data_IF_319092221519
#
_entry.id   IF_319092221519
#
_cell.length_a   1.000
_cell.length_b   1.000
_cell.length_c   1.000
_cell.angle_alpha   90.00
_cell.angle_beta   90.00
_cell.angle_gamma   90.00
#
_symmetry.space_group_name_H-M   'P 1'
#
loop_
_entity.id
_entity.type
_entity.pdbx_description
1 polymer ?
#
# COMPACT_ATOMS: atom_id res chain seq x y z
N UNK A 1 6.95 8.83 -10.92
CA UNK A 1 6.26 7.71 -10.01
C UNK A 1 5.12 7.67 -9.29
N UNK A 2 5.14 8.80 -8.83
CA UNK A 2 3.82 9.39 -7.77
C UNK A 2 2.97 8.98 -8.20
N UNK A 3 2.81 9.04 -9.55
CA UNK A 3 1.22 8.76 -10.32
C UNK A 3 1.06 7.06 -10.45
N UNK A 4 2.32 6.25 -10.09
CA UNK A 4 2.19 4.65 -9.89
C UNK A 4 1.73 4.37 -8.61
N UNK A 5 2.22 5.23 -7.59
CA UNK A 5 1.97 4.86 -6.50
C UNK A 5 0.51 4.86 -5.91
N UNK A 6 0.03 6.11 -6.43
CA UNK A 6 -1.09 6.62 -6.06
C UNK A 6 -2.13 5.91 -6.75
N UNK A 7 -2.03 4.95 -8.01
CA UNK A 7 -2.65 4.06 -8.45
C UNK A 7 -2.78 2.90 -7.61
N UNK A 8 -1.48 2.45 -7.19
CA UNK A 8 -1.60 0.93 -6.44
C UNK A 8 -1.68 0.99 -5.86
N UNK A 9 -2.29 2.51 -4.94
CA UNK A 9 -2.62 2.30 -3.50
C UNK A 9 -4.36 2.59 -3.50
N UNK A 10 -5.35 3.62 -4.92
CA UNK A 10 -5.89 3.27 -5.19
C UNK A 10 -6.69 1.93 -5.35
N UNK A 11 -5.85 1.17 -6.34
CA UNK A 11 -6.28 -0.43 -6.72
C UNK A 11 -6.64 -0.71 -5.34
N UNK A 12 -5.79 -0.72 -4.63
CA UNK A 12 -5.90 -1.59 -3.53
C UNK A 12 -7.08 -1.29 -2.20
N UNK A 13 -7.52 0.09 -2.44
CA UNK A 13 -8.31 0.75 -1.43
C UNK A 13 -9.88 0.09 -2.15
N UNK A 14 -10.29 0.02 -3.49
CA UNK A 14 -11.09 -0.05 -4.18
C UNK A 14 -11.53 -1.70 -4.54
N UNK A 15 -10.36 -2.60 -4.62
CA UNK A 15 -10.29 -3.88 -4.74
C UNK A 15 -10.63 -4.55 -3.32
N UNK A 16 -10.60 -4.01 -2.69
CA UNK A 16 -10.98 -4.45 -0.75
C UNK A 16 -12.54 -3.65 -0.53
N UNK A 17 -13.21 -2.79 -1.32
CA UNK A 17 -14.05 -2.23 -1.16
C UNK A 17 -15.22 -2.98 -1.81
N UNK A 18 -14.79 -3.55 -3.26
CA UNK A 18 -15.61 -4.50 -4.19
C UNK A 18 -15.83 -5.83 -3.86
N UNK A 19 -14.45 -6.29 -3.23
CA UNK A 19 -14.18 -7.93 -3.42
C UNK A 19 -14.99 -8.64 -1.76
N UNK A 20 -14.62 -7.08 -0.84
CA UNK A 20 -15.00 -7.88 0.99
C UNK A 20 -16.76 -7.45 0.17
N UNK A 21 -17.14 -8.03 1.21
CA UNK A 21 -18.33 -8.13 1.64
C UNK A 21 -18.74 -8.76 3.09
N UNK A 22 -19.89 -8.54 4.02
CA UNK A 22 -20.32 -8.47 5.51
C UNK A 22 -21.86 -9.17 5.65
N UNK A 23 -21.97 -10.04 5.89
CA UNK A 23 -23.20 -10.79 5.59
C UNK A 23 -23.56 -10.90 7.47
N UNK A 24 -24.68 -10.71 7.54
CA UNK A 24 -25.44 -10.89 8.99
C UNK A 24 -25.73 -13.09 9.02
N UNK A 25 -25.53 -13.19 9.53
CA UNK A 25 -26.05 -14.56 9.91
C UNK A 25 -25.92 -15.22 11.39
N UNK A 26 -27.32 -15.43 11.72
CA UNK A 26 -27.39 -15.84 13.12
C UNK A 26 -27.04 -15.06 13.92
N UNK A 27 -27.12 -13.44 13.86
CA UNK A 27 -26.87 -12.49 14.61
C UNK A 27 -25.24 -11.86 14.53
N UNK A 28 -24.59 -12.93 14.02
CA UNK A 28 -22.71 -12.55 13.62
C UNK A 28 -22.53 -11.56 12.41
N UNK A 29 -22.09 -11.20 12.36
CA UNK A 29 -21.06 -10.76 10.72
C UNK A 29 -20.04 -11.54 10.43
N UNK A 30 -20.37 -12.39 9.43
CA UNK A 30 -19.30 -12.71 8.70
C UNK A 30 -18.51 -12.35 7.21
N UNK A 31 -17.57 -12.54 7.38
CA UNK A 31 -16.95 -12.07 5.71
C UNK A 31 -17.31 -12.59 4.47
N UNK A 32 -17.56 -11.92 3.33
CA UNK A 32 -17.91 -12.90 2.33
C UNK A 32 -17.43 -12.59 1.26
N UNK A 33 -17.32 -12.86 -0.08
CA UNK A 33 -16.90 -12.30 -1.35
C UNK A 33 -17.61 -12.76 -2.71
N UNK A 34 -17.65 -11.54 -3.69
CA UNK A 34 -18.76 -11.80 -4.76
C UNK A 34 -17.82 -12.80 -5.16
N UNK A 35 -16.27 -13.27 -5.30
CA UNK A 35 -15.57 -13.52 -6.02
C UNK A 35 -15.56 -15.47 -5.75
N UNK A 36 -16.28 -15.35 -4.75
CA UNK A 36 -16.82 -16.94 -4.21
C UNK A 36 -18.35 -17.63 -5.39
N UNK A 37 -19.26 -16.25 -4.84
CA UNK A 37 -20.48 -16.32 -5.52
C UNK A 37 -20.31 -16.44 -7.32
N UNK A 38 -19.41 -15.74 -7.35
CA UNK A 38 -19.45 -15.35 -8.75
C UNK A 38 -17.62 -15.36 -9.51
N UNK A 39 -17.22 -16.56 -9.82
CA UNK A 39 -16.22 -16.54 -9.97
C UNK A 39 -15.61 -15.78 -11.31
N UNK A 40 -16.45 -15.94 -12.48
CA UNK A 40 -16.14 -14.87 -13.59
C UNK A 40 -15.75 -13.93 -13.45
N UNK A 41 -15.73 -12.99 -12.28
CA UNK A 41 -15.32 -11.93 -11.95
C UNK A 41 -14.22 -11.77 -11.34
N UNK A 42 -13.84 -12.60 -11.41
CA UNK A 42 -12.19 -12.86 -11.10
C UNK A 42 -11.04 -11.76 -11.74
N UNK A 43 -11.30 -12.35 -13.35
CA UNK A 43 -10.12 -11.50 -14.12
C UNK A 43 -10.79 -10.10 -14.03
N UNK A 44 -12.11 -9.69 -13.74
CA UNK A 44 -12.38 -7.99 -13.46
C UNK A 44 -11.34 -7.30 -12.37
N UNK A 45 -11.18 -8.13 -11.68
CA UNK A 45 -10.64 -8.36 -10.53
C UNK A 45 -9.07 -7.26 -10.28
N UNK A 46 -8.50 -8.04 -11.11
CA UNK A 46 -7.21 -7.93 -11.95
C UNK A 46 -6.63 -6.42 -11.68
N UNK A 47 -8.01 -5.68 -12.19
CA UNK A 47 -7.23 -4.13 -12.80
C UNK A 47 -7.03 -3.48 -10.86
N UNK A 48 -7.93 -4.37 -9.57
CA UNK A 48 -7.41 -3.40 -8.62
C UNK A 48 -6.27 -3.81 -8.00
N UNK A 49 -6.09 -5.37 -8.32
CA UNK A 49 -4.72 -5.98 -7.74
C UNK A 49 -3.15 -5.36 -7.93
N UNK A 50 -3.04 -4.18 -7.53
CA UNK A 50 -1.74 -3.08 -7.99
C UNK A 50 -0.53 -3.81 -6.82
N UNK A 51 -0.73 -4.87 -6.06
CA UNK A 51 0.34 -4.74 -5.48
C UNK A 51 1.55 -4.95 -5.29
N UNK A 52 1.69 -5.71 -6.94
CA UNK A 52 3.41 -5.85 -7.60
C UNK A 52 3.90 -4.13 -7.89
N UNK A 53 3.17 -3.24 -8.35
CA UNK A 53 3.38 -2.19 -9.20
C UNK A 53 3.45 -1.02 -8.05
N UNK A 54 2.84 -1.65 -6.35
CA UNK A 54 3.31 -0.91 -5.02
C UNK A 54 4.54 -1.59 -4.75
N UNK A 55 5.40 -2.34 -4.69
CA UNK A 55 6.77 -3.04 -4.32
C UNK A 55 7.44 -3.07 -5.52
N UNK A 56 7.23 -2.42 -7.14
CA UNK A 56 8.03 -2.11 -7.93
C UNK A 56 8.36 -1.08 -7.73
N UNK A 57 7.12 0.04 -7.16
CA UNK A 57 7.26 1.54 -6.77
C UNK A 57 8.16 2.15 -5.49
N UNK A 58 8.11 0.62 -4.66
CA UNK A 58 8.82 0.90 -3.51
C UNK A 58 10.58 0.51 -3.57
N UNK A 59 10.88 -0.43 -4.31
CA UNK A 59 11.99 -0.77 -4.31
C UNK A 59 12.93 0.18 -5.40
N UNK A 60 12.51 0.75 -6.03
CA UNK A 60 12.52 1.61 -6.96
C UNK A 60 13.15 2.95 -5.94
N UNK A 61 12.40 3.21 -4.94
CA UNK A 61 12.60 4.26 -4.35
C UNK A 61 13.58 4.21 -2.95
N UNK A 62 13.35 3.00 -2.37
CA UNK A 62 14.17 2.31 -1.21
C UNK A 62 15.56 2.44 -1.84
N UNK A 63 15.42 1.46 -2.98
CA UNK A 63 17.34 1.47 -3.57
C UNK A 63 17.82 3.17 -4.13
N UNK A 64 17.20 3.98 -4.47
CA UNK A 64 17.54 5.28 -4.50
C UNK A 64 17.83 6.26 -3.32
N UNK A 65 16.84 6.05 -2.56
CA UNK A 65 16.99 6.69 -1.18
C UNK A 65 17.90 6.27 -0.54
N UNK A 66 18.39 5.24 -0.33
CA UNK A 66 19.49 4.34 0.09
C UNK A 66 20.64 4.96 -0.40
N UNK A 67 21.07 4.56 -1.73
CA UNK A 67 21.96 5.53 -2.40
C UNK A 67 22.48 6.78 -2.04
N UNK A 68 21.49 7.65 -1.79
CA UNK A 68 21.42 9.04 -1.81
C UNK A 68 21.80 9.46 -0.38
N UNK A 69 21.35 8.99 0.63
CA UNK A 69 21.58 8.91 2.28
C UNK A 69 22.92 7.70 2.66
N UNK A 70 23.34 7.63 2.05
CA UNK A 70 25.12 6.74 1.86
C UNK A 70 26.07 8.04 1.08
N UNK A 71 25.45 8.22 0.17
CA UNK A 71 26.11 9.89 -0.71
C UNK A 71 26.05 10.56 0.59
N UNK A 72 25.53 11.11 1.05
CA UNK A 72 25.36 12.30 2.30
C UNK A 72 26.28 11.68 3.44
N UNK A 73 26.61 10.62 3.63
CA UNK A 73 26.98 10.13 4.64
C UNK A 73 26.39 9.92 5.94
N UNK A 74 25.03 9.43 5.80
CA UNK A 74 23.95 9.26 6.68
C UNK A 74 24.05 7.28 7.00
N UNK A 75 24.00 6.85 8.28
CA UNK A 75 23.95 5.74 8.61
C UNK A 75 23.13 5.28 8.36
N UNK A 76 23.21 3.68 8.09
CA UNK A 76 22.08 2.85 7.80
C UNK A 76 21.15 2.58 8.65
N UNK A 77 21.20 2.84 10.07
CA UNK A 77 20.35 2.47 11.04
C UNK A 77 19.37 4.24 11.18
N UNK A 78 20.31 5.35 10.75
CA UNK A 78 19.15 6.34 10.72
C UNK A 78 18.06 6.27 9.77
N UNK A 79 19.06 5.62 8.34
CA UNK A 79 17.99 5.66 7.20
C UNK A 79 16.60 4.81 7.40
N UNK A 80 17.25 3.42 7.88
CA UNK A 80 15.71 2.47 7.99
C UNK A 80 14.85 3.11 8.94
N UNK A 81 15.80 3.14 10.19
CA UNK A 81 14.91 4.00 11.41
C UNK A 81 13.87 4.74 11.16
N UNK A 82 14.49 5.95 10.14
CA UNK A 82 13.21 7.36 9.58
C UNK A 82 12.11 6.54 9.01
N UNK A 83 12.60 5.28 7.57
CA UNK A 83 11.64 4.71 7.17
C UNK A 83 10.48 3.86 7.83
N UNK A 84 10.73 2.98 8.53
CA UNK A 84 10.24 2.67 9.33
C UNK A 84 9.10 3.24 10.39
N UNK A 85 10.00 4.06 10.95
CA UNK A 85 8.71 5.33 12.24
C UNK A 85 7.98 5.83 10.83
N UNK A 86 8.05 6.09 9.64
CA UNK A 86 7.26 6.68 9.40
C UNK A 86 5.97 5.53 8.72
N UNK A 87 6.15 4.27 8.39
CA UNK A 87 5.55 3.25 8.07
C UNK A 87 4.69 2.77 9.35
N UNK A 88 5.31 2.78 10.73
CA UNK A 88 4.62 1.88 12.13
C UNK A 88 3.94 2.79 12.87
N UNK A 89 4.33 4.06 12.79
CA UNK A 89 3.44 5.19 13.31
C UNK A 89 2.33 5.15 13.34
N UNK A 90 1.40 5.33 11.98
CA UNK A 90 0.26 5.25 11.58
C UNK A 90 -0.66 3.79 12.25
N UNK A 91 0.36 3.05 12.17
CA UNK A 91 -0.37 1.35 12.21
C UNK A 91 -0.79 1.35 13.75
N UNK A 92 0.26 1.88 14.63
CA UNK A 92 0.20 1.86 16.10
C UNK A 92 -0.87 2.74 16.28
N UNK A 93 -1.63 3.62 15.59
CA UNK A 93 -2.90 4.45 15.50
C UNK A 93 -3.97 3.58 15.61
N UNK A 94 -4.09 2.97 14.27
CA UNK A 94 -4.97 2.21 13.98
C UNK A 94 -5.23 0.54 14.81
N UNK A 95 -4.34 0.04 15.45
CA UNK A 95 -4.29 -0.89 16.54
C UNK A 95 -4.57 -0.51 17.51
N UNK A 96 -4.07 0.73 17.89
CA UNK A 96 -4.66 1.62 19.18
C UNK A 96 -6.40 1.36 19.48
N UNK A 97 -6.91 1.78 18.56
CA UNK A 97 -8.15 2.02 18.42
C UNK A 97 -8.79 0.97 18.05
N UNK A 98 -8.46 0.11 17.50
CA UNK A 98 -9.00 -1.60 17.13
C UNK A 98 -9.08 -2.28 18.51
N UNK A 99 -8.04 -1.91 19.22
CA UNK A 99 -8.00 -2.72 20.54
C UNK A 99 -8.81 -1.73 21.91
N UNK A 100 -9.06 -0.87 21.92
CA UNK A 100 -10.27 -0.37 22.38
C UNK A 100 -11.72 -0.24 21.89
N UNK A 101 -11.85 -0.61 20.57
CA UNK A 101 -13.27 -0.98 19.62
C UNK A 101 -13.29 -2.28 19.96
N UNK A 102 -12.36 -3.31 19.87
CA UNK A 102 -12.83 -5.07 20.13
C UNK A 102 -13.15 -4.91 21.46
N UNK A 103 -12.59 -4.26 22.55
CA UNK A 103 -12.91 -4.36 24.09
C UNK A 103 -14.48 -3.74 24.35
N UNK A 104 -14.42 -2.43 23.54
CA UNK A 104 -15.92 -2.03 24.13
C UNK A 104 -17.02 -3.04 23.15
N UNK A 105 -16.51 -3.60 22.18
CA UNK A 105 -17.59 -4.75 21.88
C UNK A 105 -18.03 -5.92 22.92
N UNK A 106 -16.95 -6.09 22.87
CA UNK A 106 -16.98 -7.61 23.85
C UNK A 106 -17.72 -7.11 25.09
N UNK A 107 -17.00 -6.41 26.12
CA UNK A 107 -17.73 -5.69 27.02
C UNK A 107 -19.27 -5.19 27.07
N UNK A 108 -19.38 -4.59 25.79
CA UNK A 108 -21.15 -4.41 24.83
C UNK A 108 -21.81 -5.43 25.06
N UNK A 109 -21.92 -6.96 24.67
CA UNK A 109 -22.05 -8.04 24.68
C UNK A 109 -21.98 -8.56 23.17
N UNK A 110 -21.35 -7.75 22.30
CA UNK A 110 -21.36 -8.27 20.96
C UNK A 110 -20.79 -10.24 20.51
N UNK A 111 -20.99 -10.54 19.60
CA UNK A 111 -20.42 -12.31 19.52
C UNK A 111 -19.03 -12.14 18.78
N UNK A 112 -17.97 -12.93 19.94
CA UNK A 112 -16.89 -13.10 19.49
C UNK A 112 -16.42 -12.85 18.42
N UNK A 113 -17.01 -13.91 17.28
CA UNK A 113 -17.54 -14.22 16.07
C UNK A 113 -16.90 -12.73 15.08
N UNK A 114 -17.80 -11.92 15.43
CA UNK A 114 -18.42 -10.82 14.53
C UNK A 114 -17.07 -9.53 15.01
N UNK A 115 -16.32 -9.72 16.73
CA UNK A 115 -15.39 -9.02 16.64
C UNK A 115 -13.92 -9.93 15.91
N UNK A 116 -13.71 -11.03 16.02
CA UNK A 116 -12.98 -11.60 15.09
C UNK A 116 -13.23 -11.16 13.50
N UNK A 117 -14.02 -11.45 13.42
CA UNK A 117 -14.40 -10.97 11.20
C UNK A 117 -14.25 -9.71 11.48
N UNK A 118 -14.35 -8.44 12.28
CA UNK A 118 -13.99 -6.68 12.05
C UNK A 118 -12.70 -6.93 12.55
N UNK A 119 -11.90 -7.48 12.78
CA UNK A 119 -10.49 -8.04 13.84
C UNK A 119 -9.44 -8.07 12.11
N UNK A 120 -10.18 -9.22 11.77
CA UNK A 120 -9.59 -9.56 10.46
C UNK A 120 -9.33 -8.69 9.16
N UNK A 121 -10.47 -8.52 8.89
CA UNK A 121 -10.86 -7.03 7.82
C UNK A 121 -9.44 -5.79 8.63
N UNK A 122 -9.27 -5.51 9.58
CA UNK A 122 -8.26 -4.80 9.89
C UNK A 122 -6.64 -4.99 9.72
N UNK A 123 -6.44 -6.62 9.89
CA UNK A 123 -5.39 -6.74 10.14
C UNK A 123 -4.79 -7.18 8.87
N UNK A 124 -5.64 -7.92 7.63
CA UNK A 124 -6.01 -8.59 6.61
C UNK A 124 -4.90 -7.42 5.26
N UNK A 125 -5.00 -5.93 5.83
CA UNK A 125 -4.33 -5.51 4.42
C UNK A 125 -2.35 -4.89 5.05
N UNK A 126 -2.41 -5.31 7.19
CA UNK A 126 -1.39 -5.23 7.37
C UNK A 126 -0.01 -6.05 7.06
N UNK A 127 0.08 -7.60 6.77
CA UNK A 127 0.68 -8.57 6.30
C UNK A 127 1.85 -7.78 5.35
N UNK A 128 1.29 -6.94 4.65
CA UNK A 128 2.23 -6.65 3.30
C UNK A 128 2.83 -5.85 3.71
N UNK A 129 2.74 -4.55 4.73
CA UNK A 129 3.26 -3.60 5.35
C UNK A 129 4.57 -4.16 6.19
N UNK A 130 4.31 -5.61 6.64
CA UNK A 130 5.39 -6.17 7.52
C UNK A 130 6.96 -7.03 6.29
N UNK A 131 5.90 -7.60 5.30
CA UNK A 131 7.01 -7.77 4.01
C UNK A 131 7.13 -6.30 3.19
N UNK A 132 6.71 -5.41 3.00
CA UNK A 132 7.42 -4.52 2.57
C UNK A 132 8.71 -3.46 3.85
N UNK A 133 8.18 -3.53 4.97
CA UNK A 133 9.30 -2.96 6.22
C UNK A 133 10.65 -4.05 6.12
N UNK A 134 10.57 -5.06 5.78
CA UNK A 134 11.26 -6.09 5.82
C UNK A 134 12.56 -5.97 3.90
N UNK A 135 11.20 -5.59 3.39
CA UNK A 135 12.19 -5.84 2.30
C UNK A 135 12.86 -4.04 2.04
N UNK A 136 12.17 -3.56 2.42
CA UNK A 136 13.30 -2.08 2.68
C UNK A 136 14.11 -1.77 3.61
N UNK A 137 14.58 -2.89 4.64
CA UNK A 137 15.47 -2.77 5.41
C UNK A 137 16.36 -3.50 4.81
N UNK A 138 16.13 -4.65 3.80
CA UNK A 138 16.87 -5.64 3.42
C UNK A 138 17.86 -4.97 2.12
N UNK A 139 16.86 -3.62 1.86
CA UNK A 139 17.16 -2.77 0.59
C UNK A 139 19.10 -2.83 0.55
N UNK A 140 19.93 -2.77 1.07
CA UNK A 140 21.30 -2.86 0.99
C UNK A 140 21.72 -4.33 0.81
N UNK A 141 20.90 -5.15 0.62
CA UNK A 141 21.52 -6.91 0.32
C UNK A 141 20.86 -6.56 -1.47
N UNK A 142 19.84 -6.79 -0.94
CA UNK A 142 18.99 -7.02 -2.56
C UNK A 142 18.77 -6.02 -3.35
N UNK A 143 19.31 -4.71 -3.20
CA UNK A 143 19.01 -3.89 -4.32
C UNK A 143 19.92 -4.29 -5.76
N UNK A 144 20.77 -4.74 -5.68
CA UNK A 144 21.63 -5.65 -6.79
C UNK A 144 21.39 -7.21 -7.05
N UNK A 145 20.36 -7.09 -6.22
CA UNK A 145 20.20 -8.59 -6.43
C UNK A 145 19.29 -9.12 -7.84
N UNK A 146 19.82 -9.83 -8.81
CA UNK A 146 18.80 -10.13 -10.31
C UNK A 146 17.24 -10.91 -9.28
N UNK A 147 16.30 -10.47 -10.39
CA UNK A 147 15.03 -10.75 -10.03
C UNK A 147 14.93 -12.10 -10.02
N UNK A 148 15.53 -12.24 -11.08
CA UNK A 148 15.46 -14.19 -11.59
C UNK A 148 16.20 -15.01 -10.25
N UNK A 149 16.52 -14.58 -9.44
CA UNK A 149 16.60 -15.46 -8.12
C UNK A 149 15.34 -15.78 -7.45
N UNK A 150 14.75 -14.60 -6.63
CA UNK A 150 13.43 -14.64 -5.83
C UNK A 150 12.48 -15.40 -7.06
N UNK A 151 12.38 -15.11 -8.13
CA UNK A 151 11.74 -16.36 -9.39
C UNK A 151 11.62 -17.20 -9.01
N UNK A 152 13.26 -17.58 -9.47
CA UNK A 152 13.32 -19.14 -9.31
C UNK A 152 13.05 -19.67 -8.16
N UNK A 153 13.35 -19.25 -6.43
CA UNK A 153 12.41 -19.73 -5.53
C UNK A 153 11.31 -20.05 -5.45
N UNK A 154 10.20 -19.15 -6.08
CA UNK A 154 9.58 -18.83 -5.76
C UNK A 154 8.27 -20.33 -7.03
N UNK A 155 9.00 -20.56 -8.14
CA UNK A 155 8.63 -21.51 -9.46
C UNK A 155 9.72 -22.69 -8.79
N UNK A 156 10.68 -23.05 -7.65
CA UNK A 156 10.68 -24.44 -7.24
C UNK A 156 9.91 -24.48 -5.86
N UNK A 157 9.74 -23.35 -5.18
CA UNK A 157 8.60 -24.03 -4.05
C UNK A 157 7.59 -24.25 -4.52
N UNK A 158 6.64 -23.82 -5.48
CA UNK A 158 5.12 -24.07 -6.15
C UNK A 158 5.29 -25.61 -6.98
N UNK A 159 6.85 -25.79 -7.55
CA UNK A 159 6.87 -27.30 -8.31
C UNK A 159 6.86 -28.34 -7.33
N UNK A 160 7.45 -27.99 -5.83
CA UNK A 160 7.64 -28.91 -5.18
C UNK A 160 6.17 -29.29 -4.58
N UNK A 161 5.77 -27.87 -3.76
CA UNK A 161 4.16 -28.03 -3.46
C UNK A 161 3.41 -28.63 -4.13
N UNK A 162 2.83 -28.44 -5.76
CA UNK A 162 1.78 -28.79 -6.38
C UNK A 162 2.36 -30.20 -7.22
N UNK A 163 3.67 -29.82 -7.71
CA UNK A 163 4.01 -31.28 -8.67
C UNK A 163 4.58 -32.54 -7.71
N UNK A 164 5.14 -32.03 -6.73
CA UNK A 164 5.65 -33.50 -5.52
C UNK A 164 4.76 -33.61 -4.63
N UNK A 165 4.07 -32.63 -4.12
CA UNK A 165 2.87 -32.90 -3.05
C UNK A 165 3.87 -32.61 -1.78
N UNK A 166 4.38 -31.54 -1.93
CA UNK A 166 5.41 -30.73 -0.87
C UNK A 166 4.64 -30.28 0.19
N UNK A 167 4.88 -30.31 1.47
CA UNK A 167 4.30 -29.75 2.53
C UNK A 167 3.37 -28.58 2.28
N UNK A 168 2.59 -27.93 2.76
CA UNK A 168 1.82 -26.43 2.63
C UNK A 168 2.97 -25.69 3.14
N UNK A 169 3.29 -25.28 4.32
CA UNK A 169 3.68 -24.88 4.69
C UNK A 169 5.06 -24.38 4.17
N UNK A 170 5.77 -25.21 3.27
CA UNK A 170 6.80 -24.04 2.19
C UNK A 170 6.54 -23.25 1.47
N UNK A 171 5.04 -22.73 0.95
CA UNK A 171 4.69 -21.98 0.44
C UNK A 171 5.03 -20.91 1.31
N UNK A 172 5.02 -20.64 2.43
CA UNK A 172 5.20 -19.33 3.25
C UNK A 172 6.62 -18.77 2.73
N UNK A 173 7.39 -19.38 2.33
CA UNK A 173 8.90 -19.10 1.56
C UNK A 173 8.66 -17.80 0.15
N UNK A 174 7.71 -18.59 -0.46
CA UNK A 174 6.96 -17.17 -1.29
C UNK A 174 6.76 -15.85 -0.88
N UNK A 175 5.89 -16.26 0.47
CA UNK A 175 5.55 -14.67 1.14
C UNK A 175 6.71 -13.63 1.15
N UNK A 176 8.24 -14.00 1.21
CA UNK A 176 9.03 -13.17 1.06
C UNK A 176 9.85 -13.24 -0.28
N UNK A 177 10.05 -14.28 -1.16
CA UNK A 177 10.30 -14.25 -2.65
C UNK A 177 9.20 -13.81 -3.86
N UNK A 178 8.50 -14.09 -3.35
CA UNK A 178 7.55 -13.85 -4.72
C UNK A 178 7.24 -11.81 -4.40
N UNK A 179 6.86 -11.22 -3.43
CA UNK A 179 7.03 -9.55 -3.56
C UNK A 179 9.01 -9.22 -3.35
N UNK A 180 9.92 -9.90 -3.05
CA UNK A 180 11.14 -9.65 -3.68
C UNK A 180 11.24 -9.77 -4.97
N UNK A 181 10.90 -10.57 -5.78
CA UNK A 181 10.44 -10.57 -7.69
C UNK A 181 10.16 -8.54 -7.37
N UNK A 182 9.30 -8.32 -7.80
CA UNK A 182 8.70 -6.67 -8.11
C UNK A 182 9.44 -5.78 -7.19
N UNK A 183 10.06 -5.99 -6.39
CA UNK A 183 10.83 -5.01 -5.20
C UNK A 183 12.44 -4.94 -6.33
N UNK A 184 12.76 -6.19 -6.34
CA UNK A 184 14.09 -6.62 -6.76
C UNK A 184 14.00 -5.51 -8.80
N UNK A 185 12.66 -5.87 -9.35
CA UNK A 185 12.87 -5.01 -10.67
C UNK A 185 12.72 -3.60 -10.40
N UNK A 186 12.13 -2.80 -9.17
CA UNK A 186 12.34 -1.70 -9.28
C UNK A 186 13.58 -0.85 -8.45
N UNK A 187 14.01 -1.88 -8.08
CA UNK A 187 16.07 -1.77 -7.50
C UNK A 187 16.49 -1.67 -8.77
N UNK A 188 16.39 -2.39 -9.45
CA UNK A 188 17.15 -2.71 -11.10
C UNK A 188 17.00 -1.88 -12.20
N UNK A 189 14.97 -0.66 -11.82
CA UNK A 189 14.90 0.28 -12.71
C UNK A 189 15.13 1.66 -12.13
N UNK A 190 15.50 1.85 -11.03
CA UNK A 190 16.43 2.51 -10.36
C UNK A 190 17.80 2.45 -10.49
N UNK A 191 18.73 1.73 -11.41
CA UNK A 191 19.83 2.00 -11.77
C UNK A 191 20.24 1.65 -13.47
N UNK A 192 18.71 2.31 -13.86
CA UNK A 192 18.77 2.73 -15.61
C UNK A 192 18.17 0.99 -16.18
N UNK A 193 17.87 -0.12 -15.60
CA UNK A 193 17.42 -1.02 -16.58
C UNK A 193 15.91 -0.55 -17.21
N UNK A 194 15.59 -1.36 -18.03
CA UNK A 194 13.96 -1.00 -18.70
C UNK A 194 14.16 0.28 -19.47
N UNK A 195 15.52 0.99 -19.95
CA UNK A 195 15.39 2.12 -20.52
C UNK A 195 14.80 1.56 -21.82
N UNK A 196 14.69 0.62 -22.68
CA UNK A 196 14.77 -0.17 -24.17
C UNK A 196 13.17 -0.67 -23.59
N UNK A 197 11.64 -0.22 -24.35
CA UNK A 197 10.33 -0.15 -24.43
C UNK A 197 10.22 -2.08 -24.59
N UNK A 198 11.28 -2.67 -25.38
CA UNK A 198 11.33 -4.01 -25.70
C UNK A 198 11.29 -4.60 -24.01
N UNK A 199 11.80 -4.22 -23.61
CA UNK A 199 11.92 -4.75 -22.11
C UNK A 199 10.67 -4.98 -20.92
N UNK A 200 10.25 -3.87 -21.38
CA UNK A 200 8.91 -3.57 -20.45
C UNK A 200 7.94 -4.51 -21.16
N UNK A 201 8.09 -4.18 -22.55
CA UNK A 201 6.89 -5.49 -23.36
C UNK A 201 7.20 -7.04 -23.13
N UNK A 202 8.11 -7.29 -23.25
CA UNK A 202 8.82 -8.48 -22.72
C UNK A 202 8.24 -9.09 -21.62
N UNK A 203 8.27 -7.84 -20.51
CA UNK A 203 7.99 -7.90 -19.04
C UNK A 203 6.50 -8.40 -18.79
N UNK A 204 5.68 -7.84 -20.08
CA UNK A 204 3.88 -7.13 -20.10
C UNK A 204 3.95 -8.73 -20.52
N UNK A 205 4.25 -9.08 -21.64
CA UNK A 205 3.85 -10.04 -22.44
C UNK A 205 4.01 -11.63 -21.94
N UNK A 206 5.20 -11.78 -21.48
CA UNK A 206 5.48 -13.37 -20.60
C UNK A 206 5.22 -13.29 -19.27
N UNK A 207 4.69 -12.39 -18.96
CA UNK A 207 4.23 -12.33 -17.62
C UNK A 207 2.75 -12.54 -18.00
N UNK A 208 1.66 -11.86 -18.73
CA UNK A 208 0.79 -12.24 -19.27
C UNK A 208 0.32 -13.82 -19.93
N UNK A 209 1.62 -14.24 -20.70
CA UNK A 209 1.48 -15.61 -21.44
C UNK A 209 1.67 -16.57 -20.37
N UNK A 210 2.57 -16.52 -19.37
CA UNK A 210 2.58 -16.94 -18.12
C UNK A 210 1.66 -17.43 -17.34
N UNK A 211 0.70 -15.62 -16.92
CA UNK A 211 -0.16 -15.34 -15.64
C UNK A 211 -1.19 -17.08 -16.66
N UNK A 212 -1.56 -16.58 -18.11
CA UNK A 212 -3.12 -17.23 -18.44
C UNK A 212 -2.45 -18.95 -18.52
N UNK A 213 -1.20 -19.18 -19.38
CA UNK A 213 -0.34 -20.44 -18.94
C UNK A 213 -0.98 -21.52 -17.65
N UNK A 214 -0.63 -21.05 -16.25
CA UNK A 214 -0.54 -21.08 -14.98
C UNK A 214 -2.23 -21.31 -14.77
N UNK A 215 -3.44 -20.89 -15.25
CA UNK A 215 -4.56 -20.56 -14.73
C UNK A 215 -5.13 -22.11 -16.17
N UNK A 216 -4.81 -21.75 -17.05
CA UNK A 216 -5.45 -23.27 -18.35
C UNK A 216 -5.02 -24.09 -17.60
N UNK A 217 -3.44 -24.07 -17.71
CA UNK A 217 -2.86 -26.05 -18.00
C UNK A 217 -2.62 -25.77 -16.33
N UNK A 218 -1.97 -24.62 -15.87
CA UNK A 218 -1.34 -25.53 -14.26
C UNK A 218 -2.42 -25.84 -12.94
N UNK A 219 -3.62 -25.44 -13.53
CA UNK A 219 -4.44 -25.70 -12.44
C UNK A 219 -4.57 -24.62 -11.30
N UNK A 220 -3.76 -23.32 -11.50
CA UNK A 220 -3.89 -22.30 -10.89
C UNK A 220 -5.05 -21.71 -10.84
N UNK A 221 -6.32 -20.98 -9.36
CA UNK A 221 -6.96 -20.45 -9.63
C UNK A 221 -7.02 -18.91 -10.42
N UNK A 222 -7.86 -18.46 -11.13
CA UNK A 222 -8.10 -16.82 -11.82
C UNK A 222 -7.82 -16.55 -10.86
N UNK A 223 -8.62 -15.86 -9.37
CA UNK A 223 -8.29 -15.15 -8.43
C UNK A 223 -6.78 -14.89 -7.89
N UNK A 224 -6.71 -13.47 -8.11
CA UNK A 224 -5.43 -13.42 -7.71
C UNK A 224 -5.42 -12.32 -6.28
N UNK A 225 -6.77 -12.53 -5.26
CA UNK A 225 -7.05 -12.80 -4.15
C UNK A 225 -7.45 -13.42 -3.37
N UNK A 226 -7.34 -13.70 -2.04
CA UNK A 226 -7.97 -15.14 -1.54
C UNK A 226 -9.42 -14.92 -1.11
N UNK A 227 -9.79 -16.22 -1.71
CA UNK A 227 -11.62 -16.14 -1.60
C UNK A 227 -11.62 -16.86 -0.49
N UNK A 228 -12.77 -16.68 0.54
CA UNK A 228 -12.98 -17.77 1.48
C UNK A 228 -13.69 -18.89 0.75
N UNK A 229 -13.02 -20.39 1.30
CA UNK A 229 -13.21 -21.33 1.00
C UNK A 229 -12.92 -21.58 -0.12
N UNK A 230 -12.01 -21.13 -0.61
CA UNK A 230 -10.78 -21.72 -1.58
C UNK A 230 -9.98 -22.83 -0.95
N UNK A 231 -10.06 -23.82 -1.69
CA UNK A 231 -8.84 -24.72 -1.56
C UNK A 231 -7.33 -23.98 -1.49
N UNK A 232 -7.15 -23.64 -2.61
CA UNK A 232 -5.70 -22.57 -3.16
C UNK A 232 -5.84 -21.05 -3.31
N UNK A 233 -5.08 -20.54 -2.37
CA UNK A 233 -5.04 -18.81 -2.59
C UNK A 233 -3.82 -18.37 -3.56
N UNK A 234 -3.89 -17.66 -4.76
CA UNK A 234 -2.88 -17.41 -5.57
C UNK A 234 -2.45 -15.88 -4.80
N UNK A 235 -2.59 -15.79 -3.05
CA UNK A 235 -1.82 -14.31 -2.80
C UNK A 235 -1.68 -14.65 -1.28
N UNK A 236 -2.08 -16.00 -1.00
CA UNK A 236 -2.01 -15.72 0.80
C UNK A 236 -1.50 -17.89 1.21
N UNK A 237 -0.20 -18.31 1.17
CA UNK A 237 0.93 -17.53 0.53
C UNK A 237 0.54 -17.05 -1.13
N UNK A 238 1.75 -16.13 -1.55
CA UNK A 238 1.80 -16.15 -2.82
C UNK A 238 2.44 -16.99 -4.06
N UNK A 239 1.50 -17.18 -5.07
CA UNK A 239 1.96 -18.72 -5.64
C UNK A 239 3.06 -17.84 -7.17
N UNK A 240 3.16 -18.92 -7.91
CA UNK A 240 4.11 -18.06 -9.46
C UNK A 240 3.37 -17.66 -10.31
N UNK A 241 1.68 -17.78 -9.98
CA UNK A 241 0.87 -17.66 -10.69
C UNK A 241 0.55 -15.65 -10.42
N UNK A 242 0.51 -15.95 -9.13
CA UNK A 242 0.54 -14.52 -8.65
C UNK A 242 1.63 -13.12 -9.22
N UNK A 243 2.83 -14.19 -8.84
CA UNK A 243 4.31 -13.78 -9.57
C UNK A 243 4.09 -13.35 -11.17
N UNK A 244 3.75 -14.34 -11.83
CA UNK A 244 3.63 -14.22 -12.89
C UNK A 244 2.85 -12.74 -13.72
N UNK A 245 1.60 -12.83 -13.15
CA UNK A 245 0.66 -11.63 -13.07
C UNK A 245 1.51 -10.65 -12.77
N UNK A 246 1.71 -10.24 -11.43
CA UNK A 246 2.78 -9.16 -11.04
C UNK A 246 3.87 -8.74 -11.70
N UNK A 247 4.50 -9.46 -12.63
CA UNK A 247 5.18 -9.29 -13.73
C UNK A 247 4.63 -8.49 -15.19
N UNK A 248 3.55 -8.82 -15.66
CA UNK A 248 2.76 -8.35 -16.26
C UNK A 248 2.01 -6.94 -15.78
N UNK A 249 1.91 -6.49 -14.41
CA UNK A 249 1.42 -5.72 -13.97
C UNK A 249 2.70 -4.41 -14.16
N UNK A 250 4.12 -5.16 -13.78
CA UNK A 250 5.42 -4.54 -13.69
C UNK A 250 5.66 -3.96 -15.08
N UNK A 251 5.65 -4.44 -16.10
CA UNK A 251 5.73 -4.18 -17.62
C UNK A 251 4.83 -3.22 -18.14
N UNK A 252 3.75 -3.39 -17.93
CA UNK A 252 2.44 -2.53 -18.29
C UNK A 252 3.16 -0.37 -17.19
N UNK A 253 3.32 -0.92 -16.12
CA UNK A 253 3.70 0.10 -15.52
C UNK A 253 4.52 0.77 -15.99
N UNK A 254 5.99 -0.03 -16.23
CA UNK A 254 6.92 0.89 -16.89
C UNK A 254 6.70 1.84 -18.34
N UNK A 255 5.87 0.71 -19.41
CA UNK A 255 5.71 1.18 -20.35
C UNK A 255 4.56 2.56 -20.34
N UNK A 256 3.58 2.47 -18.82
CA UNK A 256 2.62 3.84 -19.40
C UNK A 256 3.73 5.07 -18.69
N UNK A 257 4.51 5.10 -17.76
CA UNK A 257 5.32 6.00 -17.11
C UNK A 257 5.34 7.00 -17.66
N UNK A 258 5.81 7.14 -19.35
CA UNK A 258 6.31 8.01 -20.05
C UNK A 258 4.78 9.37 -20.00
N UNK A 259 3.35 8.45 -20.60
CA UNK A 259 2.28 8.94 -20.85
C UNK A 259 1.86 9.41 -19.55
N UNK A 260 1.57 9.03 -18.04
CA UNK A 260 1.59 9.09 -16.52
C UNK A 260 2.57 10.71 -16.51
N UNK A 261 3.63 10.66 -17.08
CA UNK A 261 4.65 11.77 -16.41
C UNK A 261 4.24 13.32 -17.20
N UNK A 262 3.81 12.99 -18.49
CA UNK A 262 3.59 14.48 -19.51
C UNK A 262 1.92 14.72 -18.33
N UNK A 263 1.19 13.61 -18.15
CA UNK A 263 -0.01 13.96 -17.30
C UNK A 263 0.00 14.82 -16.22
N UNK A 264 1.06 13.93 -15.21
CA UNK A 264 1.65 15.13 -14.07
C UNK A 264 2.00 16.74 -14.25
N UNK A 265 2.87 16.73 -15.69
CA UNK A 265 2.96 18.34 -15.87
C UNK A 265 1.80 19.15 -15.78
N UNK A 266 0.66 18.81 -15.39
CA UNK A 266 -0.57 19.33 -15.30
C UNK A 266 -0.68 20.04 -13.85
N UNK A 267 -0.61 21.16 -13.58
CA UNK A 267 -0.70 21.71 -11.67
C UNK A 267 -1.72 20.96 -11.34
N UNK A 268 -2.74 20.83 -11.00
CA UNK A 268 -4.10 19.98 -10.55
C UNK A 268 -3.97 18.78 -10.86
N UNK A 269 -3.69 18.11 -11.52
CA UNK A 269 -3.28 16.50 -11.48
C UNK A 269 -2.08 16.02 -10.35
N UNK A 270 -1.15 17.15 -10.55
CA UNK A 270 0.44 16.68 -9.98
C UNK A 270 -0.42 16.90 -8.22
N UNK A 271 -1.56 18.34 -8.27
CA UNK A 271 -1.61 18.93 -6.89
C UNK A 271 -2.71 17.17 -5.89
N UNK A 272 -3.47 17.00 -6.80
CA UNK A 272 -4.27 15.79 -6.29
C UNK A 272 -3.35 14.39 -6.26
N UNK A 273 -2.71 14.27 -7.31
CA UNK A 273 -1.70 13.10 -6.65
C UNK A 273 -0.62 12.94 -5.42
N UNK A 274 0.01 14.28 -5.86
CA UNK A 274 1.00 14.89 -4.48
C UNK A 274 -0.01 14.70 -3.02
N UNK A 275 -1.05 14.94 -2.91
CA UNK A 275 -2.05 15.01 -1.64
C UNK A 275 -2.35 13.66 -1.15
N UNK A 276 -2.73 12.83 -2.18
CA UNK A 276 -3.11 11.07 -2.34
C UNK A 276 -1.73 10.44 -1.80
N UNK A 277 -0.63 11.11 -1.97
CA UNK A 277 0.67 10.33 -1.83
C UNK A 277 0.98 10.48 -0.60
N UNK A 278 0.76 11.71 0.56
CA UNK A 278 0.88 12.44 1.50
C UNK A 278 0.25 12.29 2.58
N UNK A 279 -0.71 11.29 2.13
CA UNK A 279 -2.49 10.94 2.92
C UNK A 279 -2.01 9.04 2.65
N UNK A 280 -0.93 8.57 2.31
CA UNK A 280 -1.28 7.48 1.63
C UNK A 280 -1.13 6.24 2.81
N UNK A 281 -0.78 6.22 3.38
CA UNK A 281 -0.85 5.62 4.54
C UNK A 281 -1.51 5.60 5.94
N UNK A 282 -2.43 7.07 5.48
CA UNK A 282 -3.44 6.91 6.40
C UNK A 282 -4.60 6.67 5.51
N UNK A 283 -4.68 6.89 3.81
CA UNK A 283 -5.94 6.34 3.62
C UNK A 283 -5.82 4.55 3.02
N UNK A 284 -4.26 4.42 3.16
CA UNK A 284 -4.48 2.66 3.15
C UNK A 284 -4.89 1.86 4.32
N UNK A 285 -4.55 2.65 5.77
CA UNK A 285 -5.02 1.92 6.73
C UNK A 285 -6.22 2.10 7.10
N UNK A 286 -6.99 3.00 7.26
CA UNK A 286 -7.93 3.82 7.20
C UNK A 286 -9.32 3.36 6.01
N UNK A 287 -9.16 2.85 4.91
CA UNK A 287 -10.25 2.17 4.42
C UNK A 287 -11.25 0.86 4.83
N UNK A 288 -10.77 -0.15 5.42
CA UNK A 288 -11.42 -1.12 5.92
C UNK A 288 -12.17 -0.67 6.79
N UNK A 289 -11.58 0.00 7.83
CA UNK A 289 -12.29 0.86 8.64
C UNK A 289 -13.42 1.94 8.54
N UNK A 290 -13.32 2.43 7.60
CA UNK A 290 -14.59 3.63 6.76
C UNK A 290 -15.29 2.37 6.34
N UNK A 291 -15.06 1.44 5.65
CA UNK A 291 -15.73 0.92 5.03
C UNK A 291 -16.91 -0.07 6.15
N UNK A 292 -16.38 -1.09 7.07
CA UNK A 292 -16.89 -0.90 8.25
C UNK A 292 -17.51 -0.24 8.69
N UNK A 293 -17.36 1.00 9.26
CA UNK A 293 -18.32 1.86 9.91
C UNK A 293 -19.23 2.21 8.85
N UNK A 294 -19.56 2.00 7.90
CA UNK A 294 -20.34 2.83 6.89
C UNK A 294 -21.38 1.29 6.98
N UNK A 295 -21.07 0.24 7.06
CA UNK A 295 -21.64 -1.18 7.36
C UNK A 295 -21.99 -1.20 8.71
N UNK A 296 -21.49 -0.88 9.82
CA UNK A 296 -22.10 -0.97 11.10
C UNK A 296 -23.29 0.54 11.46
N UNK A 297 -23.06 1.31 10.27
CA UNK A 297 -24.23 2.56 10.73
C UNK A 297 -25.82 1.95 10.04
N UNK A 298 -25.11 1.27 8.71
CA UNK A 298 -26.04 0.90 7.96
C UNK A 298 -27.45 -0.41 8.78
N UNK A 299 -26.49 -1.10 9.63
CA UNK A 299 -27.29 -1.63 10.21
C UNK A 299 -28.27 -1.63 11.18
N UNK A 300 -28.18 -0.01 11.58
CA UNK A 300 -29.49 1.05 12.16
C UNK A 300 -30.48 1.40 11.81
N UNK A 301 -30.43 1.22 10.11
CA UNK A 301 -31.78 1.17 9.22
C UNK A 301 -32.30 -0.39 9.13
N UNK A 302 -31.51 -1.38 8.47
CA UNK A 302 -31.64 -2.54 8.03
C UNK A 302 -30.91 -3.20 8.44
N UNK A 303 -30.81 -4.67 8.09
CA UNK A 303 -30.17 -5.65 7.97
C UNK A 303 -30.00 -6.16 7.04
N UNK A 304 -31.14 -6.28 5.50
CA UNK A 304 -30.79 -6.29 4.57
C UNK A 304 -30.35 -5.18 3.51
N UNK A 305 -29.93 -4.18 3.81
CA UNK A 305 -29.06 -3.20 2.78
C UNK A 305 -28.53 -3.88 1.59
N UNK A 306 -29.24 -3.90 0.14
CA UNK A 306 -28.46 -4.27 -0.91
C UNK A 306 -26.93 -3.72 -0.77
N UNK A 307 -25.79 -4.87 -1.14
CA UNK A 307 -24.33 -4.48 -1.36
C UNK A 307 -24.01 -3.78 -0.17
N UNK A 308 -24.44 -3.98 0.81
CA UNK A 308 -23.65 -3.87 2.47
C UNK A 308 -23.99 -5.16 3.64
N UNK A 309 -25.11 -5.48 3.33
CA UNK A 309 -25.44 -6.80 4.39
C UNK A 309 -26.04 -7.90 3.68
N UNK A 310 -26.09 -8.13 2.65
CA UNK A 310 -27.28 -8.97 1.67
C UNK A 310 -25.71 -9.59 1.11
N UNK A 311 -26.13 -10.77 0.44
CA UNK A 311 -25.04 -11.59 0.10
C UNK A 311 -24.41 -11.55 -0.98
N UNK A 312 -23.32 -11.58 -1.58
CA UNK A 312 -22.84 -11.29 -2.64
C UNK A 312 -22.93 -11.94 -4.01
N UNK A 313 -24.38 -12.44 -3.98
CA UNK A 313 -24.34 -13.65 -5.04
C UNK A 313 -24.98 -13.22 -6.33
N UNK A 314 -24.80 -11.35 -6.88
CA UNK A 314 -25.71 -11.14 -8.39
C UNK A 314 -25.47 -10.12 -8.63
N UNK A 315 -25.79 -9.84 -10.01
CA UNK A 315 -24.65 -7.99 -10.37
C UNK A 315 -26.13 -7.51 -9.37
N UNK A 316 -27.20 -7.12 -9.16
CA UNK A 316 -27.85 -6.52 -8.48
C UNK A 316 -26.86 -6.15 -7.31
N UNK A 317 -25.87 -6.90 -6.57
CA UNK A 317 -25.59 -6.49 -5.58
C UNK A 317 -24.66 -6.17 -6.04
N UNK A 318 -23.76 -6.42 -7.14
CA UNK A 318 -22.46 -5.44 -7.65
C UNK A 318 -23.08 -3.87 -7.63
N UNK A 319 -24.27 -3.69 -8.24
CA UNK A 319 -24.69 -2.27 -8.79
C UNK A 319 -24.74 -1.64 -7.50
N UNK A 320 -25.11 -2.31 -6.32
CA UNK A 320 -25.92 -1.52 -5.38
C UNK A 320 -24.00 -1.45 -4.47
N UNK A 321 -23.37 -2.03 -4.65
CA UNK A 321 -22.09 -2.17 -3.93
C UNK A 321 -21.25 -0.98 -4.68
N UNK A 322 -21.19 -0.59 -5.85
CA UNK A 322 -21.03 0.39 -6.55
C UNK A 322 -21.63 1.96 -5.93
N UNK A 323 -22.66 1.74 -6.00
CA UNK A 323 -23.67 3.11 -5.59
C UNK A 323 -22.93 3.42 -4.34
N UNK A 324 -22.51 2.22 -3.36
CA UNK A 324 -22.10 2.75 -2.22
C UNK A 324 -20.48 3.40 -1.84
N UNK A 325 -19.98 3.28 -3.03
CA UNK A 325 -18.46 3.66 -3.22
C UNK A 325 -18.34 5.04 -2.86
N UNK A 326 -19.11 5.90 -2.95
CA UNK A 326 -18.99 7.41 -2.88
C UNK A 326 -19.74 7.87 -1.37
N UNK A 327 -20.09 6.78 -0.32
CA UNK A 327 -20.21 6.57 0.83
C UNK A 327 -19.14 6.07 1.74
N UNK A 328 -18.56 5.21 1.47
CA UNK A 328 -17.00 4.96 1.45
C UNK A 328 -16.10 5.78 1.79
N UNK A 329 -16.04 7.03 0.26
CA UNK A 329 -14.90 7.58 0.20
C UNK A 329 -15.35 8.95 1.65
N UNK A 330 -16.33 8.94 1.48
CA UNK A 330 -16.61 10.13 2.30
C UNK A 330 -16.52 9.63 4.11
N UNK A 331 -17.26 8.71 4.28
CA UNK A 331 -16.27 8.09 5.26
C UNK A 331 -14.54 7.80 5.31
N UNK A 332 -14.56 7.33 4.67
CA UNK A 332 -12.86 7.46 4.22
C UNK A 332 -12.23 8.90 4.93
N UNK A 333 -12.50 10.40 4.17
CA UNK A 333 -12.05 11.37 3.87
C UNK A 333 -12.83 12.00 5.63
N UNK A 334 -13.53 11.27 6.47
CA UNK A 334 -13.35 11.61 7.84
C UNK A 334 -12.36 10.82 8.59
N UNK A 335 -12.36 9.94 8.60
CA UNK A 335 -11.03 9.18 9.20
C UNK A 335 -10.04 9.73 8.43
N UNK A 336 -9.40 10.12 7.64
CA UNK A 336 -8.67 10.91 6.96
C UNK A 336 -8.26 12.15 7.47
N UNK A 337 -9.10 12.84 7.93
CA UNK A 337 -9.25 14.59 8.39
C UNK A 337 -9.04 14.11 10.05
N UNK A 338 -9.77 13.06 10.68
CA UNK A 338 -8.89 12.73 12.02
C UNK A 338 -7.54 11.92 11.95
N UNK A 339 -7.04 11.57 11.39
CA UNK A 339 -5.73 10.61 11.43
C UNK A 339 -4.70 11.25 10.79
N UNK A 340 -4.86 12.18 9.80
CA UNK A 340 -3.52 12.23 9.07
C UNK A 340 -2.61 13.19 9.95
N UNK A 341 -2.75 13.17 10.90
CA UNK A 341 -1.55 13.89 11.85
C UNK A 341 -0.83 13.10 12.16
N UNK A 342 -0.77 11.74 12.68
CA UNK A 342 0.02 10.65 12.30
C UNK A 342 0.84 10.22 11.77
N UNK A 343 0.44 10.83 10.71
CA UNK A 343 1.41 10.43 8.99
C UNK A 343 2.65 11.76 9.06
N UNK A 344 2.62 12.72 9.74
CA UNK A 344 2.81 14.09 9.19
C UNK A 344 4.13 14.04 10.15
N UNK A 345 5.36 14.27 9.92
CA UNK A 345 6.63 13.98 10.48
C UNK A 345 6.19 15.36 11.66
N UNK A 346 6.93 14.83 12.78
CA UNK A 346 6.89 15.92 13.95
C UNK A 346 7.72 17.13 13.45
N UNK A 347 7.14 18.26 13.33
CA UNK A 347 7.93 19.35 12.71
C UNK A 347 9.66 19.31 13.82
N UNK A 348 10.60 19.13 13.78
CA UNK A 348 12.05 18.98 14.53
C UNK A 348 11.81 20.33 15.44
N UNK A 349 11.33 20.27 16.59
CA UNK A 349 11.31 21.57 17.46
C UNK A 349 13.39 22.22 17.14
N UNK A 350 12.65 22.54 16.57
CA UNK A 350 14.39 23.81 16.55
C UNK A 350 14.48 23.70 17.95
N UNK A 351 15.76 23.46 18.60
CA UNK A 351 15.88 24.35 20.48
C UNK A 351 15.79 25.67 19.84
N UNK A 352 15.08 26.62 20.16
CA UNK A 352 15.38 27.48 20.80
C UNK A 352 16.69 27.93 21.19
N UNK A 353 17.70 28.08 20.33
CA UNK A 353 18.77 28.70 20.77
C UNK A 353 18.38 30.25 21.27
N UNK A 354 18.53 30.45 22.40
CA UNK A 354 18.45 32.23 22.88
C UNK A 354 19.23 32.65 22.08
N UNK A 355 19.25 33.63 21.18
CA UNK A 355 19.76 34.23 20.50
C UNK A 355 20.26 35.39 21.86
N UNK A 356 21.66 35.30 22.40
CA UNK A 356 21.73 36.14 23.61
C UNK A 356 22.25 37.30 22.22
N UNK A 357 21.39 38.25 21.80
CA UNK A 357 21.74 39.69 21.71
C UNK A 357 23.34 40.16 21.95
N UNK A 358 24.14 39.42 21.84
CA UNK A 358 25.52 40.38 21.74
C UNK A 358 26.00 41.29 20.53
N UNK A 359 24.71 42.21 20.64
CA UNK A 359 25.18 43.23 20.25
C UNK A 359 26.40 43.83 20.74
N UNK A 360 27.76 44.26 19.72
CA UNK A 360 28.87 45.08 20.31
C UNK A 360 28.09 46.34 20.13
N UNK A 361 28.04 47.11 21.12
CA UNK A 361 27.99 48.89 21.28
C UNK A 361 29.36 49.55 20.54
N UNK A 362 28.45 49.76 19.53
CA UNK A 362 29.51 50.87 18.45
C UNK A 362 29.31 52.32 19.17
N UNK A 363 30.59 52.56 19.50
CA UNK A 363 31.44 53.42 20.33
C UNK A 363 31.29 54.44 19.58
N UNK A 364 30.12 55.72 19.01
CA UNK A 364 30.47 56.53 17.89
C UNK A 364 31.74 58.16 18.61
N UNK A 365 32.39 58.32 18.07
CA UNK A 365 33.30 59.06 18.43
C UNK A 365 32.47 60.38 18.35
N UNK A 366 33.19 61.22 19.35
CA UNK A 366 32.30 62.60 19.40
C UNK A 366 32.55 63.90 18.20
N UNK A 367 31.85 64.35 18.06
CA UNK A 367 31.80 65.75 17.26
C UNK A 367 32.00 66.37 18.03
N UNK A 368 33.54 66.79 17.44
CA UNK A 368 34.25 67.95 18.43
C UNK A 368 34.11 69.08 17.27
N UNK A 369 33.45 70.59 18.07
CA UNK A 369 33.32 71.60 17.67
C UNK A 369 34.02 72.23 16.62
N UNK A 370 34.01 72.99 15.60
CA UNK A 370 34.75 73.61 14.92
C UNK A 370 33.73 74.83 14.83
N UNK A 371 33.24 76.01 15.94
CA UNK A 371 33.08 76.90 16.11
C UNK A 371 34.69 78.12 15.25
N UNK A 372 34.62 79.05 14.68
CA UNK A 372 35.02 79.91 14.31
C UNK A 372 36.29 80.20 12.95
N UNK A 373 35.64 81.27 11.74
CA UNK A 373 36.18 82.03 11.92
C UNK A 373 35.35 82.68 10.70
N UNK A 374 34.86 83.79 11.01
CA UNK A 374 33.89 84.90 9.79
C UNK A 374 35.46 86.11 9.51
N UNK A 375 34.91 86.90 8.59
CA UNK A 375 35.75 88.20 8.65
C UNK A 375 36.62 87.72 7.37
N UNK A 376 36.57 88.04 5.71
CA UNK A 376 36.91 89.52 5.43
C UNK A 376 35.79 88.83 3.82
#
# INVERSE_FOLDING_TARGET
MDALRAFAILGVVLGHWLVTALTVTDGSLHGASPLAAMPWLAPVSWVFQTLAVFFLVGGHVAAQGYASARARGVSYGAWVGQRLGRLFRPVAAVLTLWAVVAGGLLVGGAEPETVRTLLKLVWSPLWFLLVFAALTAATPLVARMSPLWPLAVVAGVDVWRFGFGGPEWIGWVNVAAGWLVPYTLGAAWSRGAFSRRRQSLFLLAGGAAATAALILWGGYPASMVGVPGAAVSNLNPPTLAAVAFGLAQCGLALLVRGPLARVMERPRTWAKVALLNLSAMTVFLWHQTAMMTVTAVGLLFSTELPGLHTAPGSAGWIVARLLWLPVFAAALTVCWSAFRVHEQPRAARTPRTAVISTAPRVRVPGTARLEEAGRV
#
